data_IF_291224442933
#
_entry.id   IF_291224442933
#
_cell.length_a   1.000
_cell.length_b   1.000
_cell.length_c   1.000
_cell.angle_alpha   90.00
_cell.angle_beta   90.00
_cell.angle_gamma   90.00
#
_symmetry.space_group_name_H-M   'P 1'
#
loop_
_entity.id
_entity.type
_entity.pdbx_description
1 polymer ?
#
# COMPACT_ATOMS: atom_id res chain seq x y z
N UNK A 1 -16.01 39.49 8.43
CA UNK A 1 -17.14 39.95 6.78
C UNK A 1 -18.55 38.64 7.40
N UNK A 2 -17.86 37.11 7.91
CA UNK A 2 -18.68 36.77 9.02
C UNK A 2 -19.92 36.76 9.98
N UNK A 3 -19.79 37.68 10.70
CA UNK A 3 -20.30 38.57 11.96
C UNK A 3 -21.98 38.92 11.41
N UNK A 4 -22.24 39.14 9.62
CA UNK A 4 -23.35 39.80 9.03
C UNK A 4 -24.25 38.29 8.40
N UNK A 5 -25.40 38.33 8.82
CA UNK A 5 -26.04 37.57 8.20
C UNK A 5 -25.60 37.07 6.67
N UNK A 6 -26.43 35.90 6.37
CA UNK A 6 -26.28 35.98 4.35
C UNK A 6 -24.92 35.15 4.34
N UNK A 7 -24.45 34.99 3.44
CA UNK A 7 -23.29 34.78 2.58
C UNK A 7 -22.42 35.41 1.89
N UNK A 8 -21.07 34.83 2.00
CA UNK A 8 -19.77 35.56 1.35
C UNK A 8 -19.70 34.75 0.01
N UNK A 9 -19.14 35.41 -1.10
CA UNK A 9 -19.09 35.02 -2.35
C UNK A 9 -17.12 35.63 -2.36
N UNK A 10 -16.76 34.16 -2.63
CA UNK A 10 -15.50 34.77 -2.55
C UNK A 10 -15.48 34.07 -4.60
N UNK A 11 -13.24 34.63 -5.11
CA UNK A 11 -13.18 34.02 -6.12
C UNK A 11 -12.47 32.60 -5.64
N UNK A 12 -12.91 31.66 -6.81
CA UNK A 12 -12.21 30.37 -6.96
C UNK A 12 -11.14 30.21 -6.78
N UNK A 13 -10.04 30.94 -6.56
CA UNK A 13 -8.80 30.97 -6.16
C UNK A 13 -8.51 31.27 -4.75
N UNK A 14 -9.52 31.70 -4.10
CA UNK A 14 -9.84 32.20 -2.44
C UNK A 14 -9.22 33.65 -2.00
N UNK A 15 -8.82 34.42 -3.39
CA UNK A 15 -7.76 35.44 -3.01
C UNK A 15 -8.36 36.77 -3.10
N UNK A 16 -9.88 37.02 -3.25
CA UNK A 16 -10.55 38.11 -3.64
C UNK A 16 -11.89 37.88 -2.60
N UNK A 17 -12.42 38.88 -1.81
CA UNK A 17 -14.16 38.84 -1.73
C UNK A 17 -14.75 39.77 -2.40
N UNK A 18 -15.51 38.78 -3.40
CA UNK A 18 -16.77 39.51 -4.23
C UNK A 18 -17.79 40.18 -3.57
N UNK A 19 -18.31 39.03 -2.92
CA UNK A 19 -19.74 40.13 -2.09
C UNK A 19 -19.41 39.23 -1.03
N UNK A 20 -20.32 40.12 0.35
CA UNK A 20 -20.69 40.01 1.75
C UNK A 20 -22.17 40.25 2.09
N UNK A 21 -22.71 39.75 2.99
CA UNK A 21 -23.95 39.32 3.23
C UNK A 21 -24.87 39.41 2.46
N UNK A 22 -24.94 39.16 1.26
CA UNK A 22 -25.96 38.16 0.68
C UNK A 22 -26.65 36.70 0.79
N UNK A 23 -28.36 36.66 0.20
CA UNK A 23 -28.89 35.79 -0.11
C UNK A 23 -28.93 35.07 -1.25
N UNK A 24 -28.57 33.65 -0.93
CA UNK A 24 -28.54 33.15 -1.78
C UNK A 24 -29.59 32.14 -1.92
N UNK A 25 -30.04 32.50 -3.36
CA UNK A 25 -31.67 32.17 -3.75
C UNK A 25 -31.30 30.90 -4.99
N UNK A 26 -31.09 29.86 -4.20
CA UNK A 26 -31.12 28.70 -5.86
C UNK A 26 -32.58 28.39 -5.95
N UNK A 27 -32.27 27.54 -6.76
CA UNK A 27 -34.05 27.13 -7.63
C UNK A 27 -34.32 25.60 -6.59
N UNK A 28 -35.52 25.81 -6.15
CA UNK A 28 -35.98 25.20 -5.34
C UNK A 28 -36.65 23.72 -5.54
N UNK A 29 -37.13 23.79 -6.65
CA UNK A 29 -37.31 22.45 -7.41
C UNK A 29 -35.91 21.35 -7.11
N UNK A 30 -34.91 21.88 -7.03
CA UNK A 30 -33.30 21.03 -7.01
C UNK A 30 -33.93 20.21 -5.39
N UNK A 31 -34.05 18.41 -5.61
CA UNK A 31 -33.79 17.89 -4.93
C UNK A 31 -32.43 17.96 -3.61
N UNK A 32 -32.61 18.36 -2.13
CA UNK A 32 -31.92 18.32 -1.19
C UNK A 32 -32.08 17.43 -0.12
N UNK A 33 -31.46 16.89 0.33
CA UNK A 33 -31.48 15.73 1.26
C UNK A 33 -31.08 16.28 2.97
N UNK A 34 -30.73 17.68 2.68
CA UNK A 34 -30.18 18.19 3.54
C UNK A 34 -30.75 18.76 5.14
N UNK A 35 -30.98 18.87 5.96
CA UNK A 35 -31.57 19.34 6.97
C UNK A 35 -31.47 21.09 7.33
N UNK A 36 -32.10 21.89 8.01
CA UNK A 36 -32.45 23.52 7.74
C UNK A 36 -31.71 24.09 6.69
N UNK A 37 -32.21 25.37 6.57
CA UNK A 37 -32.03 26.36 5.68
C UNK A 37 -30.37 26.64 4.97
N UNK A 38 -29.91 26.70 5.72
CA UNK A 38 -28.16 27.23 5.51
C UNK A 38 -27.62 26.46 4.67
N UNK A 39 -28.05 24.82 4.90
CA UNK A 39 -27.52 23.35 4.53
C UNK A 39 -28.26 23.23 3.03
N UNK A 40 -29.36 23.70 3.12
CA UNK A 40 -30.76 23.40 1.48
C UNK A 40 -29.96 24.20 0.75
N UNK A 41 -29.86 25.52 1.40
CA UNK A 41 -29.39 26.09 0.50
C UNK A 41 -28.21 26.14 -0.40
N UNK A 42 -27.09 25.81 0.70
CA UNK A 42 -25.43 25.38 -0.16
C UNK A 42 -26.14 24.27 -0.57
N UNK A 43 -26.64 22.95 -0.41
CA UNK A 43 -26.52 21.74 -1.64
C UNK A 43 -27.17 22.35 -2.54
N UNK A 44 -28.44 23.24 -2.57
CA UNK A 44 -28.48 23.74 -3.77
C UNK A 44 -27.95 24.28 -4.65
N UNK A 45 -27.31 25.64 -4.21
CA UNK A 45 -26.26 26.24 -4.80
C UNK A 45 -25.34 25.38 -5.69
N UNK A 46 -24.78 24.39 -5.00
CA UNK A 46 -23.44 23.81 -4.77
C UNK A 46 -23.28 23.19 -6.80
N UNK A 47 -25.19 22.31 -6.87
CA UNK A 47 -25.83 21.68 -7.71
C UNK A 47 -26.08 22.93 -9.32
N UNK A 48 -26.50 23.70 -8.37
CA UNK A 48 -26.60 24.69 -9.79
C UNK A 48 -25.76 25.38 -10.38
N UNK A 49 -24.98 25.49 -9.68
CA UNK A 49 -24.33 27.10 -10.18
C UNK A 49 -22.65 25.59 -10.23
N UNK A 50 -22.42 24.87 -10.09
CA UNK A 50 -21.33 23.61 -10.05
C UNK A 50 -20.00 24.52 -9.23
N UNK A 51 -20.53 25.75 -8.59
CA UNK A 51 -19.41 25.99 -7.33
C UNK A 51 -18.77 25.10 -6.40
N UNK A 52 -17.60 25.46 -5.29
CA UNK A 52 -17.86 24.71 -4.18
C UNK A 52 -18.83 26.03 -3.32
N UNK A 53 -19.33 25.09 -2.60
CA UNK A 53 -20.45 25.73 -1.42
C UNK A 53 -19.82 25.41 -0.16
N UNK A 54 -19.32 25.85 0.87
CA UNK A 54 -18.91 25.60 2.58
C UNK A 54 -20.19 26.49 3.12
N UNK A 55 -20.79 25.47 4.28
CA UNK A 55 -21.98 25.47 5.15
C UNK A 55 -21.22 25.39 5.97
N UNK A 56 -21.32 26.25 7.64
CA UNK A 56 -20.48 26.24 8.42
C UNK A 56 -21.53 26.48 9.65
N UNK A 57 -21.63 24.99 10.64
CA UNK A 57 -22.54 24.78 11.69
C UNK A 57 -22.14 25.38 12.88
N UNK A 58 -22.22 26.92 13.47
CA UNK A 58 -21.57 27.24 14.81
C UNK A 58 -22.37 26.27 15.57
N UNK A 59 -23.52 26.29 15.69
CA UNK A 59 -24.15 24.72 17.00
C UNK A 59 -23.41 23.64 16.90
N UNK A 60 -22.83 23.20 15.78
CA UNK A 60 -22.12 21.81 15.73
C UNK A 60 -20.96 21.72 15.64
N UNK A 61 -20.50 22.50 15.37
CA UNK A 61 -19.43 23.13 14.94
C UNK A 61 -18.88 22.57 13.94
N UNK A 62 -19.16 21.87 13.00
CA UNK A 62 -18.96 21.74 12.07
C UNK A 62 -19.04 22.80 10.74
N UNK A 63 -17.90 22.04 9.59
CA UNK A 63 -17.65 22.65 8.44
C UNK A 63 -18.44 21.95 6.96
N UNK A 64 -18.95 21.94 6.59
CA UNK A 64 -19.75 21.07 5.33
C UNK A 64 -19.11 21.90 3.88
N UNK A 65 -18.64 20.69 3.08
CA UNK A 65 -18.36 21.20 1.70
C UNK A 65 -19.37 20.38 1.04
N UNK A 66 -19.73 21.43 -0.13
CA UNK A 66 -20.71 20.89 -0.90
C UNK A 66 -19.94 21.13 -2.66
N UNK A 67 -20.09 20.16 -3.06
CA UNK A 67 -19.44 20.25 -4.75
C UNK A 67 -20.30 19.55 -5.52
N UNK A 68 -20.95 20.38 -6.78
CA UNK A 68 -21.68 19.58 -7.60
C UNK A 68 -23.00 18.48 -6.41
N UNK A 69 -23.02 17.44 -7.06
CA UNK A 69 -23.21 16.33 -6.23
C UNK A 69 -22.66 16.02 -4.56
N UNK A 70 -21.45 16.15 -4.86
CA UNK A 70 -21.03 15.45 -3.41
C UNK A 70 -20.79 16.01 -2.30
N UNK A 71 -21.33 15.55 -1.07
CA UNK A 71 -20.67 16.36 0.08
C UNK A 71 -20.03 15.65 1.12
N UNK A 72 -19.36 16.76 1.84
CA UNK A 72 -17.72 16.15 2.72
C UNK A 72 -18.28 17.05 4.20
N UNK A 73 -18.37 16.67 5.03
CA UNK A 73 -17.80 17.01 6.30
C UNK A 73 -16.84 16.86 6.93
N UNK A 74 -16.17 17.98 6.73
CA UNK A 74 -15.12 17.99 7.88
C UNK A 74 -14.74 17.70 9.09
N UNK A 75 -13.76 16.79 9.42
CA UNK A 75 -13.90 16.05 10.71
C UNK A 75 -12.53 17.25 11.33
N UNK A 76 -12.73 17.54 12.51
CA UNK A 76 -12.22 17.80 13.65
C UNK A 76 -10.27 17.43 13.50
N UNK A 77 -9.63 18.13 13.38
CA UNK A 77 -8.33 17.61 13.00
C UNK A 77 -8.00 17.02 14.57
N UNK A 78 -7.88 17.41 15.66
CA UNK A 78 -7.65 16.33 16.54
C UNK A 78 -8.47 14.89 16.62
N UNK A 79 -9.64 15.15 15.97
CA UNK A 79 -10.27 13.24 16.16
C UNK A 79 -9.07 12.82 14.82
N UNK A 80 -8.87 13.35 13.64
CA UNK A 80 -8.12 12.88 12.42
C UNK A 80 -6.72 12.82 13.04
N UNK A 81 -6.30 13.27 13.91
CA UNK A 81 -4.48 13.34 14.26
C UNK A 81 -5.25 12.02 15.41
N UNK A 82 -5.87 11.73 16.21
CA UNK A 82 -5.86 10.42 17.27
C UNK A 82 -6.08 9.34 16.60
N UNK A 83 -7.03 9.21 15.48
CA UNK A 83 -7.39 8.20 14.33
C UNK A 83 -5.76 7.89 13.32
N UNK A 84 -5.46 8.94 12.95
CA UNK A 84 -4.38 8.40 12.38
C UNK A 84 -2.85 7.88 13.36
N UNK A 85 -2.96 8.60 15.02
CA UNK A 85 -1.59 7.74 15.46
C UNK A 85 -2.23 6.24 16.05
N UNK A 86 -3.60 6.22 16.06
CA UNK A 86 -3.64 5.01 16.62
C UNK A 86 -3.51 3.47 15.23
N UNK A 87 -3.92 4.33 13.60
CA UNK A 87 -3.77 3.71 12.74
C UNK A 87 -2.16 3.42 12.50
N UNK A 88 -1.13 4.30 12.67
CA UNK A 88 -0.21 4.20 12.44
C UNK A 88 0.58 3.06 13.30
N UNK A 89 0.26 3.34 15.07
CA UNK A 89 0.58 2.30 15.87
C UNK A 89 0.33 0.51 15.22
N UNK A 90 -1.02 0.52 14.89
CA UNK A 90 -1.68 -0.67 13.86
C UNK A 90 -0.80 -1.02 12.95
N UNK A 91 -0.28 0.22 12.32
CA UNK A 91 1.20 -0.17 11.14
C UNK A 91 1.88 -0.82 11.35
N UNK A 92 2.63 -0.35 12.43
CA UNK A 92 4.02 -1.03 13.22
C UNK A 92 3.88 -1.74 13.65
N UNK A 93 2.94 -2.60 14.00
CA UNK A 93 2.63 -3.33 14.42
C UNK A 93 2.65 -4.83 13.85
N UNK A 94 2.22 -4.19 12.88
CA UNK A 94 2.17 -5.20 11.39
C UNK A 94 3.23 -5.35 10.40
N UNK A 95 3.87 -4.43 10.47
CA UNK A 95 5.31 -4.02 9.63
C UNK A 95 6.33 -4.73 10.30
N UNK A 96 6.12 -4.64 11.86
CA UNK A 96 6.63 -5.44 12.59
C UNK A 96 6.78 -7.42 12.77
N UNK A 97 5.58 -7.77 12.21
CA UNK A 97 5.01 -8.99 12.43
C UNK A 97 5.04 -9.75 10.67
N UNK A 98 4.96 -8.44 9.67
CA UNK A 98 5.70 -8.93 8.39
C UNK A 98 6.77 -9.52 8.32
N UNK A 99 7.78 -8.42 8.90
CA UNK A 99 9.09 -8.77 8.77
C UNK A 99 10.03 -9.98 9.22
N UNK A 100 9.18 -10.66 10.53
CA UNK A 100 9.12 -11.53 11.33
C UNK A 100 9.19 -12.47 10.13
N UNK A 101 7.60 -12.64 9.69
CA UNK A 101 7.29 -13.61 9.07
C UNK A 101 8.30 -13.93 7.97
N UNK A 102 8.85 -12.61 6.78
CA UNK A 102 9.67 -11.97 5.73
C UNK A 102 10.67 -12.90 5.91
N UNK A 103 11.08 -12.73 7.20
CA UNK A 103 12.56 -13.35 7.64
C UNK A 103 12.25 -14.95 7.75
N UNK A 104 11.67 -15.48 8.04
CA UNK A 104 11.53 -17.00 8.70
C UNK A 104 10.82 -17.74 7.08
N UNK A 105 10.42 -16.84 6.24
CA UNK A 105 10.30 -17.55 5.02
C UNK A 105 11.67 -17.54 4.15
N UNK A 106 12.60 -16.65 4.41
CA UNK A 106 14.04 -16.83 3.94
C UNK A 106 14.61 -17.71 4.53
N UNK A 107 14.32 -17.75 5.68
CA UNK A 107 14.99 -19.47 6.14
C UNK A 107 14.80 -20.68 5.33
N UNK A 108 13.54 -20.75 5.11
CA UNK A 108 12.78 -21.98 4.70
C UNK A 108 13.32 -21.76 3.12
N UNK A 109 13.49 -20.83 2.49
CA UNK A 109 13.68 -20.81 1.19
C UNK A 109 15.45 -21.19 0.47
N UNK A 110 16.16 -20.91 1.52
CA UNK A 110 17.86 -21.25 1.65
C UNK A 110 17.53 -23.03 2.35
N UNK A 111 16.41 -23.51 3.07
CA UNK A 111 16.81 -24.69 3.00
C UNK A 111 16.17 -25.53 2.21
N UNK A 112 15.38 -24.77 1.64
CA UNK A 112 14.61 -25.73 0.58
C UNK A 112 13.23 -26.70 1.12
N UNK A 113 12.65 -26.07 1.89
CA UNK A 113 11.80 -26.65 2.86
C UNK A 113 9.95 -25.53 2.94
N UNK A 114 10.03 -24.48 1.58
CA UNK A 114 8.77 -23.64 1.59
C UNK A 114 7.51 -24.71 1.56
N UNK A 115 7.00 -24.06 2.23
CA UNK A 115 5.28 -24.63 1.77
C UNK A 115 4.47 -23.12 1.12
N UNK A 116 3.62 -23.31 0.12
CA UNK A 116 2.61 -22.30 -0.09
C UNK A 116 1.74 -21.51 0.95
N UNK A 117 1.74 -22.40 1.94
CA UNK A 117 0.98 -21.15 3.25
C UNK A 117 2.09 -20.14 4.00
N UNK A 118 3.47 -20.97 3.74
CA UNK A 118 4.37 -19.78 4.35
C UNK A 118 4.57 -18.84 3.34
N UNK A 119 4.38 -18.74 2.20
CA UNK A 119 4.23 -17.99 1.34
C UNK A 119 3.16 -17.07 1.27
N UNK A 120 1.83 -17.82 1.57
CA UNK A 120 0.89 -16.71 1.66
C UNK A 120 0.54 -16.09 2.59
N UNK A 121 1.19 -16.67 4.37
CA UNK A 121 1.50 -15.38 5.01
C UNK A 121 2.04 -14.65 5.06
N UNK A 122 3.10 -14.56 4.46
CA UNK A 122 4.08 -13.23 4.31
C UNK A 122 3.02 -11.98 3.89
N UNK A 123 2.27 -12.22 1.90
CA UNK A 123 1.86 -11.93 1.21
C UNK A 123 0.52 -11.44 1.94
N UNK A 124 -0.18 -12.45 2.97
CA UNK A 124 -1.72 -11.57 3.83
C UNK A 124 -0.79 -10.81 4.45
N UNK A 125 0.05 -10.22 5.26
CA UNK A 125 0.91 -9.47 6.26
C UNK A 125 1.27 -8.23 5.29
N UNK A 126 2.21 -8.21 4.17
CA UNK A 126 2.11 -6.95 3.40
C UNK A 126 0.56 -6.48 2.62
N UNK A 127 -0.09 -7.18 2.16
CA UNK A 127 -1.82 -6.54 2.22
C UNK A 127 -2.05 -5.51 3.34
N UNK A 128 -2.20 -6.52 4.72
CA UNK A 128 -2.84 -5.73 5.58
C UNK A 128 -1.79 -4.44 5.66
N UNK A 129 -0.31 -4.58 5.66
CA UNK A 129 0.54 -3.09 6.20
C UNK A 129 -0.31 -2.24 4.79
N UNK A 130 -0.15 -2.60 3.42
CA UNK A 130 -0.60 -1.89 2.56
C UNK A 130 -2.08 -1.06 2.65
N UNK A 131 -2.95 -1.98 3.09
CA UNK A 131 -4.09 -1.69 3.24
C UNK A 131 -4.27 -0.77 4.71
N UNK A 132 -3.71 -0.62 5.44
CA UNK A 132 -3.49 0.73 6.61
C UNK A 132 -2.69 1.70 6.44
N UNK A 133 -1.80 1.37 5.78
CA UNK A 133 -0.75 2.55 4.82
C UNK A 133 -1.77 3.74 3.62
N UNK A 134 -2.97 3.05 3.46
CA UNK A 134 -3.93 3.89 2.44
C UNK A 134 -5.12 4.44 3.37
N UNK A 135 -5.11 3.94 4.90
CA UNK A 135 -6.04 4.56 5.32
C UNK A 135 -5.37 6.24 6.25
N UNK A 136 -3.95 5.77 6.42
CA UNK A 136 -3.03 6.80 7.16
C UNK A 136 -3.11 7.75 5.54
N UNK A 137 -2.96 7.54 4.80
CA UNK A 137 -2.84 8.82 3.66
C UNK A 137 -4.32 9.11 3.27
N UNK A 138 -4.88 9.03 3.69
CA UNK A 138 -6.51 9.68 4.02
C UNK A 138 -6.16 10.71 4.76
N UNK A 139 -6.07 9.70 5.80
CA UNK A 139 -6.14 10.95 7.06
C UNK A 139 -4.76 12.18 7.16
N UNK A 140 -3.68 11.71 6.14
CA UNK A 140 -2.98 13.28 6.39
C UNK A 140 -3.09 13.85 5.38
N UNK A 141 -4.01 13.44 4.35
CA UNK A 141 -4.62 14.29 3.56
C UNK A 141 -5.78 15.35 3.91
N UNK A 142 -6.50 14.77 4.57
CA UNK A 142 -7.72 15.27 5.48
C UNK A 142 -6.75 16.33 6.69
N UNK A 143 -5.56 16.15 6.88
CA UNK A 143 -4.98 17.26 8.26
C UNK A 143 -4.16 18.18 7.11
N UNK A 144 -3.40 17.93 6.08
CA UNK A 144 -3.07 18.93 5.31
C UNK A 144 -1.86 19.31 6.17
N UNK A 145 -1.28 20.47 5.95
CA UNK A 145 0.52 20.42 6.70
C UNK A 145 0.52 20.32 8.23
N UNK A 146 -0.72 19.96 9.05
CA UNK A 146 -0.22 18.93 10.34
C UNK A 146 0.05 17.58 10.16
N UNK A 147 0.16 16.70 8.99
CA UNK A 147 -0.03 15.81 8.39
C UNK A 147 1.45 15.53 8.23
N UNK A 148 2.56 16.70 8.04
CA UNK A 148 3.56 16.15 7.83
C UNK A 148 4.59 15.30 8.18
N UNK A 149 4.90 14.82 10.07
CA UNK A 149 5.25 14.11 10.47
C UNK A 149 4.71 12.59 10.13
N UNK A 150 3.34 12.54 10.41
CA UNK A 150 2.26 11.52 9.91
C UNK A 150 3.21 10.81 8.50
N UNK A 151 3.35 11.56 7.80
CA UNK A 151 3.57 11.22 6.42
C UNK A 151 5.33 10.68 6.21
N UNK A 152 6.25 11.62 7.26
CA UNK A 152 7.77 10.95 7.60
C UNK A 152 7.76 9.37 7.62
N UNK A 153 6.75 9.45 8.88
CA UNK A 153 6.75 7.98 9.72
C UNK A 153 6.10 6.92 9.50
N UNK A 154 4.88 7.55 7.95
CA UNK A 154 4.37 6.39 7.27
C UNK A 154 5.10 6.08 6.19
N UNK A 155 6.07 6.72 5.32
CA UNK A 155 7.25 6.66 4.41
C UNK A 155 8.16 5.72 4.80
N UNK A 156 8.67 5.86 6.12
CA UNK A 156 10.04 5.35 6.66
C UNK A 156 9.21 3.36 6.99
N UNK A 157 8.01 3.11 7.48
CA UNK A 157 7.22 2.48 7.64
C UNK A 157 6.98 1.11 6.37
N UNK A 158 7.01 2.10 5.26
CA UNK A 158 6.11 1.78 4.05
C UNK A 158 7.43 1.39 3.02
N UNK A 159 8.85 1.62 3.72
CA UNK A 159 9.83 1.31 2.84
C UNK A 159 9.78 0.29 2.35
N UNK A 160 10.17 -0.18 1.31
CA UNK A 160 10.37 -1.48 0.61
C UNK A 160 9.20 -2.30 0.51
N UNK A 161 8.32 -2.28 1.31
CA UNK A 161 7.42 -2.60 1.35
C UNK A 161 6.54 -3.49 0.41
N UNK A 162 6.24 -2.29 -0.64
CA UNK A 162 5.70 -2.30 -2.18
C UNK A 162 6.42 -3.52 -2.94
N UNK A 163 7.34 -3.46 -2.87
CA UNK A 163 8.98 -4.16 -3.62
C UNK A 163 9.13 -5.18 -3.15
N UNK A 164 9.19 -5.05 -2.18
CA UNK A 164 9.33 -6.66 -1.18
C UNK A 164 8.24 -7.63 -1.80
N UNK A 165 6.70 -7.05 -1.34
CA UNK A 165 5.49 -7.89 -1.88
C UNK A 165 5.16 -8.24 -3.34
N UNK A 166 6.48 -7.01 -4.29
CA UNK A 166 6.01 -7.65 -5.75
C UNK A 166 6.97 -8.37 -5.79
N UNK A 167 8.06 -8.99 -5.44
CA UNK A 167 9.49 -9.95 -5.81
C UNK A 167 8.63 -10.94 -5.23
N UNK A 168 7.92 -10.90 -4.42
CA UNK A 168 7.79 -12.42 -3.34
C UNK A 168 6.63 -12.79 -4.59
N UNK A 169 5.44 -11.68 -4.98
CA UNK A 169 4.66 -12.75 -6.19
C UNK A 169 5.22 -12.79 -7.41
N UNK A 170 6.54 -12.62 -7.72
CA UNK A 170 7.65 -12.98 -8.69
C UNK A 170 8.19 -14.19 -8.91
N UNK A 171 8.21 -14.62 -7.61
CA UNK A 171 9.04 -16.31 -6.80
C UNK A 171 8.08 -17.32 -7.31
N UNK A 172 7.19 -16.29 -6.74
CA UNK A 172 5.77 -17.67 -6.39
C UNK A 172 4.20 -18.08 -7.11
N UNK A 173 4.15 -16.95 -8.16
CA UNK A 173 3.43 -16.86 -9.15
C UNK A 173 3.40 -18.37 -10.04
N UNK A 174 2.23 -18.47 -10.37
CA UNK A 174 2.47 -19.61 -11.33
C UNK A 174 2.46 -19.10 -12.80
N UNK A 175 2.18 -18.36 -13.26
CA UNK A 175 1.73 -17.41 -14.51
C UNK A 175 2.91 -16.39 -14.15
N UNK A 176 4.31 -16.17 -14.55
CA UNK A 176 5.61 -15.12 -14.56
C UNK A 176 4.91 -13.75 -15.19
N UNK A 177 3.92 -13.73 -16.23
CA UNK A 177 3.17 -12.48 -17.07
C UNK A 177 2.41 -11.52 -16.52
N UNK A 178 1.61 -12.39 -15.43
CA UNK A 178 0.77 -12.08 -14.65
C UNK A 178 1.09 -11.31 -13.41
N UNK A 179 2.45 -11.32 -12.83
CA UNK A 179 2.40 -10.83 -11.28
C UNK A 179 2.14 -9.51 -10.64
N UNK A 180 1.55 -8.66 -12.19
CA UNK A 180 1.31 -7.05 -12.01
C UNK A 180 0.31 -7.36 -11.99
N UNK A 181 -0.41 -8.04 -12.97
CA UNK A 181 -1.89 -7.99 -12.50
C UNK A 181 -2.44 -8.73 -11.00
N UNK A 182 -1.96 -9.92 -10.72
CA UNK A 182 -1.55 -10.55 -9.33
C UNK A 182 -1.92 -9.35 -8.77
N UNK A 183 -0.82 -8.99 -8.35
CA UNK A 183 -0.51 -7.59 -7.30
C UNK A 183 -1.78 -6.75 -6.73
N UNK A 184 -2.22 -6.15 -8.66
CA UNK A 184 -3.19 -5.03 -8.35
C UNK A 184 -4.70 -5.46 -7.73
N UNK A 185 -4.54 -6.93 -8.41
CA UNK A 185 -5.91 -7.97 -7.80
C UNK A 185 -6.34 -8.04 -6.36
N UNK A 186 -5.07 -8.29 -6.03
CA UNK A 186 -4.38 -8.57 -4.49
C UNK A 186 -4.87 -7.51 -3.45
N UNK A 187 -4.60 -6.55 -4.05
CA UNK A 187 -4.92 -5.12 -3.38
C UNK A 187 -6.31 -4.47 -3.20
N UNK A 188 -6.90 -4.93 -4.54
CA UNK A 188 -8.46 -4.96 -4.52
C UNK A 188 -9.27 -5.94 -3.66
N UNK A 189 -8.89 -6.73 -2.74
CA UNK A 189 -9.34 -7.78 -2.02
C UNK A 189 -10.35 -7.08 -0.39
N UNK A 190 -10.93 -7.26 -0.29
CA UNK A 190 -11.84 -6.82 1.04
C UNK A 190 -11.19 -7.18 2.30
N UNK A 191 -11.11 -6.53 3.66
CA UNK A 191 -10.67 -7.23 4.47
C UNK A 191 -10.86 -8.57 4.97
N UNK A 192 -12.36 -9.14 4.65
CA UNK A 192 -12.68 -10.25 5.24
C UNK A 192 -11.57 -11.15 3.78
N UNK A 193 -11.82 -11.01 2.70
CA UNK A 193 -10.92 -11.82 1.91
C UNK A 193 -9.72 -12.14 2.00
N UNK A 194 -8.89 -10.32 2.36
CA UNK A 194 -7.28 -10.65 2.94
C UNK A 194 -7.48 -11.62 4.20
N UNK A 195 -8.10 -12.03 5.26
CA UNK A 195 -8.27 -13.12 6.19
C UNK A 195 -8.20 -14.76 5.71
N UNK A 196 -8.72 -14.93 4.37
CA UNK A 196 -9.05 -16.31 3.92
C UNK A 196 -7.51 -16.39 2.97
N UNK A 197 -6.98 -17.65 3.57
CA UNK A 197 -5.34 -17.50 2.98
C UNK A 197 -5.94 -18.66 1.83
N UNK A 198 -6.79 -19.15 1.38
CA UNK A 198 -7.20 -19.64 -0.20
C UNK A 198 -7.74 -18.63 -1.06
N UNK A 199 -8.12 -17.74 -1.00
CA UNK A 199 -8.76 -16.73 -1.85
C UNK A 199 -7.16 -15.60 -1.93
N UNK A 200 -6.02 -16.09 -1.10
CA UNK A 200 -4.55 -15.55 -1.66
C UNK A 200 -4.26 -16.43 -2.76
N UNK A 201 -4.12 -18.10 -2.21
CA UNK A 201 -3.53 -18.89 -2.79
C UNK A 201 -4.23 -19.01 -3.96
N UNK A 202 -5.30 -18.81 -4.60
CA UNK A 202 -5.86 -18.73 -5.89
C UNK A 202 -5.99 -17.54 -6.53
N UNK A 203 -5.98 -16.27 -6.03
CA UNK A 203 -5.02 -14.83 -6.73
C UNK A 203 -3.69 -15.56 -7.67
N UNK A 204 -2.82 -15.72 -6.77
CA UNK A 204 -1.48 -16.67 -6.88
C UNK A 204 -1.23 -17.59 -8.38
N UNK A 205 -2.76 -18.49 -7.99
CA UNK A 205 -3.20 -19.28 -9.63
C UNK A 205 -2.97 -20.83 -8.94
N UNK A 206 -2.80 -20.61 -7.42
CA UNK A 206 -3.13 -21.98 -7.14
C UNK A 206 -4.20 -22.20 -6.78
N UNK A 207 -4.86 -23.19 -7.13
CA UNK A 207 -6.30 -23.85 -6.77
C UNK A 207 -6.75 -25.24 -6.82
N UNK A 208 -7.58 -25.51 -5.94
CA UNK A 208 -7.99 -26.96 -5.55
C UNK A 208 -7.48 -28.03 -4.38
N UNK A 209 -8.02 -28.25 -3.73
CA UNK A 209 -7.96 -28.70 -2.50
C UNK A 209 -7.80 -28.63 -1.13
N UNK A 210 -7.85 -29.42 -0.16
CA UNK A 210 -8.23 -29.18 1.75
C UNK A 210 -6.67 -28.98 1.53
N UNK A 211 -5.91 -29.64 1.24
CA UNK A 211 -4.13 -29.60 1.18
C UNK A 211 -3.01 -28.70 0.42
N UNK A 212 -3.84 -27.37 -0.34
CA UNK A 212 -3.26 -26.95 -1.20
C UNK A 212 -1.74 -26.04 -0.75
N UNK A 213 -2.04 -25.64 0.66
CA UNK A 213 -1.22 -24.70 1.90
C UNK A 213 -0.13 -25.78 2.02
N UNK A 214 -0.20 -27.04 2.25
CA UNK A 214 0.99 -27.76 2.25
C UNK A 214 2.12 -28.32 1.16
N UNK A 215 1.58 -27.79 -0.01
CA UNK A 215 2.71 -27.83 -1.22
C UNK A 215 3.89 -27.45 -1.03
N UNK A 216 4.75 -28.05 -1.24
CA UNK A 216 6.09 -27.67 -1.46
C UNK A 216 6.28 -26.64 -2.30
N UNK A 217 7.36 -25.55 -2.10
CA UNK A 217 7.29 -24.72 -3.23
C UNK A 217 8.72 -24.27 -3.62
N UNK A 218 9.14 -24.04 -4.47
CA UNK A 218 10.68 -23.61 -5.06
C UNK A 218 10.62 -22.20 -5.63
N UNK A 219 11.18 -21.27 -4.90
CA UNK A 219 11.39 -20.39 -5.07
C UNK A 219 12.27 -20.18 -6.37
N UNK A 220 11.74 -19.11 -7.30
CA UNK A 220 12.94 -18.71 -8.48
C UNK A 220 14.06 -17.78 -8.29
N UNK A 221 13.95 -16.87 -7.19
CA UNK A 221 15.40 -16.17 -6.71
C UNK A 221 15.46 -15.11 -6.67
N UNK A 222 14.22 -13.87 -7.20
CA UNK A 222 13.99 -13.04 -7.00
C UNK A 222 14.08 -12.19 -5.88
N UNK A 223 13.73 -12.87 -4.92
CA UNK A 223 13.74 -12.10 -3.98
C UNK A 223 15.16 -12.01 -3.15
N UNK A 224 16.04 -13.37 -2.97
CA UNK A 224 17.40 -13.48 -2.46
C UNK A 224 18.19 -12.38 -3.32
N UNK A 225 17.68 -12.38 -5.15
CA UNK A 225 18.53 -11.22 -5.53
C UNK A 225 18.43 -10.46 -5.60
N UNK A 226 17.41 -9.92 -5.36
CA UNK A 226 17.07 -8.29 -4.85
C UNK A 226 17.87 -7.41 -3.58
N UNK A 227 17.83 -8.59 -2.67
CA UNK A 227 18.80 -8.20 -1.42
C UNK A 227 20.19 -7.67 -1.92
N UNK A 228 20.81 -8.31 -3.10
CA UNK A 228 22.65 -7.99 -3.29
C UNK A 228 22.37 -6.43 -3.76
N UNK A 229 23.04 -5.75 -2.97
CA UNK A 229 23.31 -4.07 -3.51
C UNK A 229 23.70 -3.87 -4.62
N UNK A 230 23.25 -2.89 -5.38
CA UNK A 230 23.67 -2.20 -6.98
C UNK A 230 22.57 -3.25 -8.13
N UNK A 231 22.28 -4.88 -7.93
CA UNK A 231 22.09 -5.83 -8.55
C UNK A 231 20.95 -4.57 -9.81
N UNK A 232 21.00 -4.61 -11.10
CA UNK A 232 20.17 -4.24 -11.82
C UNK A 232 18.68 -4.80 -11.75
N UNK A 233 17.39 -4.81 -12.20
CA UNK A 233 16.61 -5.80 -12.10
C UNK A 233 16.92 -6.62 -13.58
N UNK A 234 17.46 -6.25 -14.75
CA UNK A 234 17.30 -6.71 -15.61
C UNK A 234 18.28 -8.01 -15.90
N UNK A 235 19.44 -7.88 -14.80
CA UNK A 235 20.04 -8.80 -14.66
C UNK A 235 19.37 -9.80 -14.00
N UNK A 236 18.58 -9.74 -12.99
CA UNK A 236 18.13 -10.56 -11.90
C UNK A 236 17.20 -11.39 -12.97
N UNK A 237 16.38 -10.73 -14.15
CA UNK A 237 15.91 -11.56 -14.69
C UNK A 237 16.26 -12.52 -15.30
N UNK A 238 17.42 -12.51 -16.04
CA UNK A 238 18.56 -13.21 -16.87
C UNK A 238 19.08 -14.10 -15.83
N UNK A 239 19.54 -14.21 -14.68
CA UNK A 239 19.82 -15.43 -13.99
C UNK A 239 18.49 -16.15 -13.90
N UNK A 240 17.48 -15.51 -13.04
CA UNK A 240 16.24 -16.36 -13.13
C UNK A 240 15.91 -16.78 -13.93
N UNK A 241 16.06 -16.74 -14.92
CA UNK A 241 15.69 -17.04 -16.61
C UNK A 241 16.51 -18.28 -17.36
N UNK A 242 17.85 -17.77 -16.61
CA UNK A 242 18.87 -19.12 -16.92
C UNK A 242 18.48 -20.37 -15.68
N UNK A 243 18.89 -20.09 -14.68
CA UNK A 243 18.86 -21.21 -13.84
C UNK A 243 17.85 -21.68 -13.20
N UNK A 244 16.39 -21.12 -13.56
CA UNK A 244 15.17 -21.62 -13.32
C UNK A 244 14.75 -21.61 -11.71
N UNK A 245 15.51 -21.72 -10.76
CA UNK A 245 14.88 -21.66 -9.04
C UNK A 245 16.41 -21.64 -8.36
N UNK A 246 15.82 -20.85 -6.99
CA UNK A 246 17.23 -20.57 -6.53
C UNK A 246 18.12 -21.93 -5.49
N UNK A 247 17.54 -22.89 -5.60
CA UNK A 247 18.54 -23.93 -5.20
C UNK A 247 19.84 -23.88 -6.54
N UNK A 248 19.61 -23.46 -7.81
CA UNK A 248 19.97 -23.93 -8.77
C UNK A 248 20.85 -22.47 -8.71
N UNK A 249 20.62 -21.87 -8.17
CA UNK A 249 21.27 -20.26 -8.11
C UNK A 249 22.68 -20.59 -7.15
N UNK A 250 21.63 -20.48 -5.57
CA UNK A 250 22.96 -21.06 -4.74
C UNK A 250 24.05 -22.54 -4.67
N UNK A 251 23.80 -22.90 -5.93
CA UNK A 251 24.84 -23.67 -5.72
C UNK A 251 25.80 -23.28 -7.29
N UNK A 252 25.16 -22.26 -8.00
CA UNK A 252 26.04 -22.07 -9.29
C UNK A 252 27.53 -21.55 -8.59
N UNK A 253 28.41 -21.81 -9.71
CA UNK A 253 29.29 -21.31 -9.20
C UNK A 253 30.08 -19.83 -9.85
N UNK A 254 31.07 -18.96 -9.91
CA UNK A 254 31.33 -17.91 -10.46
C UNK A 254 31.12 -17.88 -12.01
N UNK A 255 31.86 -19.09 -12.54
CA UNK A 255 32.32 -19.49 -13.82
C UNK A 255 30.42 -19.24 -14.75
N UNK A 256 29.65 -19.98 -13.69
CA UNK A 256 28.29 -20.33 -14.40
C UNK A 256 27.44 -18.93 -14.37
N UNK A 257 27.50 -18.20 -13.21
CA UNK A 257 27.25 -16.53 -13.13
C UNK A 257 27.58 -16.09 -14.89
N UNK A 258 28.97 -15.94 -14.52
CA UNK A 258 29.73 -15.20 -15.29
C UNK A 258 29.18 -15.26 -17.24
N UNK A 259 28.78 -16.41 -17.12
CA UNK A 259 28.02 -16.61 -18.59
C UNK A 259 26.82 -15.74 -18.83
N UNK A 260 25.88 -15.10 -17.96
CA UNK A 260 24.88 -14.69 -17.99
C UNK A 260 25.13 -12.91 -18.23
N UNK A 261 24.63 -13.15 -19.47
CA UNK A 261 24.80 -11.76 -19.95
C UNK A 261 24.52 -10.60 -19.20
N UNK A 262 25.05 -9.28 -19.09
CA UNK A 262 25.47 -8.55 -18.14
C UNK A 262 25.67 -8.54 -16.45
N UNK A 263 26.20 -10.11 -16.21
CA UNK A 263 27.03 -9.95 -15.05
C UNK A 263 28.73 -9.55 -15.23
N UNK A 264 29.27 -10.49 -15.86
CA UNK A 264 30.67 -10.44 -15.72
C UNK A 264 31.16 -11.02 -14.30
N UNK A 265 32.51 -11.36 -14.57
CA UNK A 265 33.40 -11.99 -13.89
C UNK A 265 33.26 -11.49 -12.33
N UNK A 266 33.14 -10.03 -12.54
CA UNK A 266 33.24 -8.74 -11.33
C UNK A 266 31.96 -9.26 -10.45
N UNK A 267 31.37 -8.88 -11.53
CA UNK A 267 29.65 -8.61 -10.41
C UNK A 267 29.49 -10.58 -10.11
N UNK A 268 29.82 -11.67 -10.92
CA UNK A 268 29.70 -12.97 -10.49
C UNK A 268 30.15 -13.25 -9.09
N UNK A 269 31.51 -12.81 -8.86
CA UNK A 269 32.43 -13.09 -7.59
C UNK A 269 31.44 -12.35 -6.25
N UNK A 270 30.75 -10.86 -6.93
CA UNK A 270 30.24 -10.12 -5.56
C UNK A 270 29.01 -11.31 -5.48
N UNK A 271 27.86 -11.41 -6.11
CA UNK A 271 26.91 -12.54 -6.34
C UNK A 271 27.18 -13.47 -5.55
N UNK A 272 28.02 -14.29 -5.81
CA UNK A 272 28.03 -15.44 -5.34
C UNK A 272 28.67 -15.32 -3.58
N UNK A 273 29.45 -14.40 -3.10
CA UNK A 273 29.52 -13.97 -2.15
C UNK A 273 28.76 -13.36 -1.53
N UNK A 274 27.70 -12.59 -1.59
CA UNK A 274 26.55 -12.21 -1.13
C UNK A 274 25.45 -13.72 -0.90
N UNK A 275 25.47 -14.28 -1.86
CA UNK A 275 24.44 -15.49 -1.83
C UNK A 275 25.08 -16.36 -0.28
N UNK A 276 26.53 -16.34 -0.36
CA UNK A 276 27.15 -17.38 0.94
C UNK A 276 26.82 -16.79 2.12
N UNK A 277 27.28 -15.24 2.39
CA UNK A 277 27.07 -14.50 3.12
C UNK A 277 25.51 -14.57 4.05
N UNK A 278 24.66 -14.27 3.26
CA UNK A 278 22.87 -14.55 3.55
C UNK A 278 22.49 -16.06 4.11
N UNK A 279 23.21 -17.07 2.99
CA UNK A 279 23.46 -18.46 4.11
C UNK A 279 23.89 -18.74 4.91
N UNK A 280 24.74 -18.22 5.50
CA UNK A 280 25.57 -18.47 6.71
C UNK A 280 25.05 -17.56 8.31
N UNK A 281 24.55 -15.91 7.77
CA UNK A 281 23.28 -14.94 8.45
C UNK A 281 22.48 -16.26 8.98
N UNK A 282 21.43 -16.55 8.05
CA UNK A 282 20.81 -17.51 8.12
C UNK A 282 20.87 -18.54 9.30
N UNK A 283 21.65 -19.20 9.05
CA UNK A 283 21.93 -19.95 9.94
C UNK A 283 22.00 -19.89 11.24
N UNK A 284 22.89 -18.52 11.53
CA UNK A 284 23.69 -17.94 13.30
C UNK A 284 22.09 -17.94 13.30
N UNK A 285 21.35 -16.85 12.57
CA UNK A 285 19.67 -16.00 13.59
C UNK A 285 19.22 -17.56 14.18
N UNK A 286 19.40 -18.65 13.96
CA UNK A 286 18.56 -19.60 14.37
C UNK A 286 18.67 -20.32 16.07
N UNK A 287 20.41 -19.91 16.02
CA UNK A 287 20.88 -19.99 17.47
C UNK A 287 21.10 -19.21 18.24
N UNK A 288 20.40 -18.17 17.93
CA UNK A 288 20.02 -16.72 18.98
C UNK A 288 18.89 -16.58 19.67
#
# INVERSE_FOLDING_TARGET
>A
LAKMDGAIILTEDMNQVLRANVHLVPDSSLYTSETGMRHRTAERVAKQTKATVISISERRSTVTLFIDNFKYVLKDSREILAKSNQALQTLEKYKKRLDQVSGNLSTLEYEDLVTLLDVVIVLQRSLMVEKVAVEIENYISELGEEGRLLQMQLDELMANVAEESMVLIRDYVINKKDSISVKENLLELSNDEILDLLTIAKHLGYGGGVNILDQKMNPRGFRVLRRIPRLPYSVIDKIVKRFGDLQTILNANHRELDTVDGVGRARAEIIQDNLRKFKESTLMDRYV
#
